data_IF_147455320800
#
_entry.id   IF_147455320800
#
_cell.length_a   1.000
_cell.length_b   1.000
_cell.length_c   1.000
_cell.angle_alpha   90.00
_cell.angle_beta   90.00
_cell.angle_gamma   90.00
#
_symmetry.space_group_name_H-M   'P 1'
#
loop_
_entity.id
_entity.type
_entity.pdbx_description
1 polymer ?
#
# COMPACT_ATOMS: atom_id res chain seq x y z
N UNK A 1 -29.57 46.23 -39.73
CA UNK A 1 -28.64 46.94 -39.49
C UNK A 1 -27.88 45.88 -38.55
N UNK A 2 -27.93 45.35 -37.41
CA UNK A 2 -27.15 44.91 -36.78
C UNK A 2 -25.98 43.84 -37.32
N UNK A 3 -26.48 43.08 -38.56
CA UNK A 3 -25.81 41.97 -38.91
C UNK A 3 -24.33 42.08 -39.47
N UNK A 4 -24.34 43.26 -40.01
CA UNK A 4 -23.05 43.84 -40.79
C UNK A 4 -21.81 44.77 -39.69
N UNK A 5 -22.82 45.06 -38.62
CA UNK A 5 -21.61 45.47 -37.40
C UNK A 5 -20.85 44.26 -36.34
N UNK A 6 -21.78 42.93 -36.35
CA UNK A 6 -21.09 41.44 -35.97
C UNK A 6 -20.00 41.22 -37.30
N UNK A 7 -20.12 41.40 -38.30
CA UNK A 7 -19.38 40.80 -38.97
C UNK A 7 -18.28 41.58 -39.56
N UNK A 8 -18.61 42.89 -39.48
CA UNK A 8 -17.45 44.07 -39.28
C UNK A 8 -16.28 43.52 -37.96
N UNK A 9 -16.84 43.46 -36.76
CA UNK A 9 -16.00 43.08 -35.47
C UNK A 9 -15.25 41.61 -35.83
N UNK A 10 -15.97 40.37 -36.44
CA UNK A 10 -15.65 39.53 -36.62
C UNK A 10 -14.44 38.90 -37.91
N UNK A 11 -14.76 40.06 -38.50
CA UNK A 11 -13.59 40.32 -39.54
C UNK A 11 -12.10 41.15 -38.68
N UNK A 12 -12.41 41.77 -37.72
CA UNK A 12 -11.19 42.83 -37.58
C UNK A 12 -10.61 41.43 -36.67
N UNK A 13 -11.30 40.97 -35.66
CA UNK A 13 -10.61 39.88 -34.34
C UNK A 13 -9.91 38.99 -34.99
N UNK A 14 -10.47 38.72 -36.51
CA UNK A 14 -9.82 37.13 -37.43
C UNK A 14 -8.40 38.09 -37.94
N UNK A 15 -8.17 39.45 -38.27
CA UNK A 15 -7.33 40.15 -39.08
C UNK A 15 -6.37 40.24 -37.61
N UNK A 16 -6.98 40.69 -36.37
CA UNK A 16 -5.63 40.89 -35.18
C UNK A 16 -4.82 39.35 -34.55
N UNK A 17 -5.76 38.72 -35.16
CA UNK A 17 -5.41 37.58 -34.58
C UNK A 17 -4.51 36.52 -35.26
N UNK A 18 -4.80 37.09 -36.52
CA UNK A 18 -4.01 36.65 -37.80
C UNK A 18 -2.62 37.32 -37.98
N UNK A 19 -2.61 38.29 -37.78
CA UNK A 19 -1.51 38.99 -37.24
C UNK A 19 -0.43 39.59 -36.85
N UNK A 20 -1.37 38.83 -35.02
CA UNK A 20 -0.27 38.40 -34.27
C UNK A 20 0.37 37.32 -34.38
N UNK A 21 1.79 37.58 -34.53
CA UNK A 21 2.69 36.81 -34.50
C UNK A 21 2.76 35.43 -33.79
N UNK A 22 2.41 34.36 -34.32
CA UNK A 22 1.93 32.57 -33.39
C UNK A 22 3.65 32.86 -32.86
N UNK A 23 4.41 33.60 -31.61
CA UNK A 23 5.36 33.22 -30.96
C UNK A 23 5.71 31.98 -31.35
N UNK A 24 6.27 31.54 -32.40
CA UNK A 24 6.88 30.15 -32.65
C UNK A 24 8.01 30.04 -30.83
N UNK A 25 7.08 29.11 -30.15
CA UNK A 25 8.06 28.57 -28.67
C UNK A 25 9.72 28.73 -29.48
N UNK A 26 11.08 29.36 -28.58
CA UNK A 26 11.78 28.62 -29.08
C UNK A 26 12.29 27.35 -29.25
N UNK A 27 12.88 26.82 -30.40
CA UNK A 27 13.60 25.40 -30.19
C UNK A 27 13.72 24.53 -28.99
N UNK A 28 14.33 25.68 -27.57
CA UNK A 28 14.23 25.06 -26.93
C UNK A 28 13.27 25.19 -25.81
N UNK A 29 12.26 25.23 -26.02
CA UNK A 29 11.09 25.82 -24.90
C UNK A 29 10.81 24.40 -24.50
N UNK A 30 10.35 23.43 -25.81
CA UNK A 30 10.02 22.22 -25.25
C UNK A 30 11.12 21.50 -24.09
N UNK A 31 12.59 21.56 -24.95
CA UNK A 31 13.67 21.13 -23.73
C UNK A 31 13.22 21.39 -22.48
N UNK A 32 13.30 23.08 -22.09
CA UNK A 32 13.10 23.33 -20.93
C UNK A 32 11.98 23.49 -19.88
N UNK A 33 10.84 23.26 -20.52
CA UNK A 33 9.26 22.82 -20.06
C UNK A 33 9.68 21.29 -19.66
N UNK A 34 10.09 20.22 -20.46
CA UNK A 34 10.54 18.98 -20.38
C UNK A 34 11.39 19.11 -18.84
N UNK A 35 12.85 19.65 -19.06
CA UNK A 35 13.31 20.11 -17.71
C UNK A 35 12.40 20.32 -16.80
N UNK A 36 11.88 20.79 -16.66
CA UNK A 36 11.29 21.14 -15.39
C UNK A 36 10.06 20.44 -15.04
N UNK A 37 9.81 19.76 -16.14
CA UNK A 37 8.51 18.63 -15.61
C UNK A 37 8.95 17.83 -15.31
N UNK A 38 10.18 17.10 -15.98
CA UNK A 38 11.06 15.91 -15.28
C UNK A 38 11.38 15.68 -14.13
N UNK A 39 11.99 17.12 -13.31
CA UNK A 39 12.40 17.33 -12.45
C UNK A 39 11.36 17.25 -11.17
N UNK A 40 10.02 17.46 -11.83
CA UNK A 40 8.57 17.74 -10.83
C UNK A 40 8.28 16.25 -10.97
N UNK A 41 8.24 15.58 -12.11
CA UNK A 41 7.97 14.11 -12.08
C UNK A 41 8.74 13.13 -11.59
N UNK A 42 8.51 13.06 -10.31
CA UNK A 42 8.98 12.65 -9.17
C UNK A 42 7.85 11.27 -9.83
N UNK A 43 8.56 10.28 -10.45
CA UNK A 43 7.96 9.05 -11.07
C UNK A 43 7.82 8.58 -9.81
N UNK A 44 6.44 8.57 -9.67
CA UNK A 44 5.97 7.38 -7.98
C UNK A 44 6.57 6.21 -8.25
N UNK A 45 8.20 6.04 -7.69
CA UNK A 45 8.81 5.39 -7.38
C UNK A 45 7.99 4.18 -6.24
N UNK A 46 7.49 2.66 -7.30
CA UNK A 46 6.65 2.08 -6.64
C UNK A 46 7.68 1.30 -5.45
N UNK A 47 7.37 1.96 -4.09
CA UNK A 47 7.96 1.17 -3.06
C UNK A 47 7.27 0.45 -2.74
N UNK A 48 7.61 -1.24 -2.70
CA UNK A 48 6.80 -1.96 -1.61
C UNK A 48 6.67 -1.86 -0.60
N UNK A 49 5.48 -1.39 0.16
CA UNK A 49 4.74 -1.03 1.13
C UNK A 49 4.95 -1.95 2.31
N UNK A 50 5.68 -3.28 1.78
CA UNK A 50 6.18 -4.38 3.05
C UNK A 50 7.17 -4.70 2.09
N UNK A 51 8.35 -4.74 2.52
CA UNK A 51 10.02 -4.82 2.44
C UNK A 51 9.86 -6.02 2.21
N UNK A 52 10.39 -7.45 1.77
CA UNK A 52 10.49 -8.80 1.49
C UNK A 52 10.99 -9.22 3.03
N UNK A 53 11.59 -8.07 4.23
CA UNK A 53 11.41 -8.06 5.53
C UNK A 53 10.17 -8.13 6.30
N UNK A 54 9.40 -7.26 5.87
CA UNK A 54 8.02 -7.20 6.67
C UNK A 54 7.27 -8.69 6.37
N UNK A 55 7.56 -9.54 5.94
CA UNK A 55 6.82 -10.87 4.70
C UNK A 55 7.38 -11.52 6.02
N UNK A 56 8.73 -11.19 6.26
CA UNK A 56 9.47 -12.01 7.39
C UNK A 56 8.99 -12.43 8.76
N UNK A 57 8.66 -10.48 8.96
CA UNK A 57 8.59 -10.64 10.72
C UNK A 57 7.07 -10.79 10.50
N UNK A 58 5.56 -10.85 9.71
CA UNK A 58 4.59 -11.61 9.68
C UNK A 58 4.95 -12.62 10.01
N UNK A 59 5.45 -13.70 8.94
CA UNK A 59 5.63 -15.03 9.25
C UNK A 59 5.86 -15.58 10.51
N UNK A 60 7.01 -14.90 10.51
CA UNK A 60 8.03 -15.06 12.24
C UNK A 60 6.78 -14.69 13.56
N UNK A 61 5.94 -13.44 13.38
CA UNK A 61 4.80 -13.38 14.07
C UNK A 61 3.85 -14.80 14.11
N UNK A 62 3.49 -14.99 13.67
CA UNK A 62 2.75 -15.71 13.06
C UNK A 62 3.11 -17.31 13.56
N UNK A 63 4.45 -17.18 13.61
CA UNK A 63 5.22 -19.05 14.17
C UNK A 63 4.99 -18.96 15.86
N UNK A 64 5.73 -17.85 16.25
CA UNK A 64 5.81 -17.27 17.57
C UNK A 64 3.81 -17.60 18.33
N UNK A 65 3.54 -17.02 17.66
CA UNK A 65 1.94 -16.96 17.89
C UNK A 65 1.07 -18.57 18.63
N UNK A 66 1.43 -19.47 17.18
CA UNK A 66 1.18 -20.84 17.36
C UNK A 66 2.16 -21.48 18.31
N UNK A 67 3.44 -21.22 18.96
CA UNK A 67 4.03 -21.56 19.65
C UNK A 67 3.72 -21.50 20.81
N UNK A 68 2.97 -19.92 21.49
CA UNK A 68 2.45 -19.61 22.28
C UNK A 68 1.10 -20.43 22.77
N UNK A 69 -0.14 -20.45 21.76
CA UNK A 69 -1.00 -21.42 22.18
C UNK A 69 -0.24 -22.66 22.76
N UNK A 70 -0.14 -23.34 21.95
CA UNK A 70 1.13 -24.73 22.05
C UNK A 70 1.22 -24.75 23.91
N UNK A 71 2.19 -23.93 24.30
CA UNK A 71 2.47 -23.66 25.93
C UNK A 71 1.13 -23.29 26.49
N UNK A 72 0.33 -22.46 26.17
CA UNK A 72 -0.99 -22.33 27.24
C UNK A 72 -1.81 -23.48 27.59
N UNK A 73 -1.87 -24.22 26.02
CA UNK A 73 -3.37 -25.07 25.99
C UNK A 73 -2.45 -26.56 26.72
N UNK A 74 -1.21 -26.56 26.90
CA UNK A 74 -0.81 -28.34 27.85
C UNK A 74 -1.43 -29.53 27.37
N UNK A 75 -0.91 -30.03 26.49
CA UNK A 75 -1.06 -31.34 26.45
C UNK A 75 -2.27 -32.00 26.00
N UNK A 76 -3.61 -31.30 25.81
CA UNK A 76 -4.82 -31.81 26.05
C UNK A 76 -5.36 -31.70 24.68
N UNK A 77 -4.92 -30.71 23.43
CA UNK A 77 -5.03 -31.11 22.17
C UNK A 77 -4.17 -31.53 21.01
N UNK A 78 -5.01 -32.43 20.68
CA UNK A 78 -5.59 -32.84 19.73
C UNK A 78 -4.04 -33.88 18.75
N UNK A 79 -4.19 -35.06 18.62
CA UNK A 79 -2.94 -35.95 18.00
C UNK A 79 -2.46 -34.85 16.33
N UNK A 80 -3.04 -34.10 16.08
CA UNK A 80 -2.25 -33.27 15.33
C UNK A 80 -0.47 -32.28 15.43
N UNK A 81 -0.43 -32.24 16.40
CA UNK A 81 0.77 -31.76 17.33
C UNK A 81 1.98 -32.41 17.74
N UNK A 82 1.71 -33.85 17.65
CA UNK A 82 2.27 -35.10 18.60
C UNK A 82 3.76 -34.77 17.79
N UNK A 83 4.16 -34.43 16.75
CA UNK A 83 5.02 -34.94 16.09
C UNK A 83 6.36 -33.44 16.04
N UNK A 84 6.00 -32.53 16.70
CA UNK A 84 6.51 -31.31 16.76
C UNK A 84 6.97 -31.47 18.40
N UNK A 85 8.09 -31.71 18.64
CA UNK A 85 8.51 -32.01 19.84
C UNK A 85 9.32 -30.23 20.35
N UNK A 86 8.46 -29.30 20.54
CA UNK A 86 9.02 -27.57 20.95
C UNK A 86 9.62 -27.59 22.46
N UNK A 87 10.43 -29.46 23.13
CA UNK A 87 10.86 -29.05 24.51
C UNK A 87 12.00 -28.06 24.65
N UNK A 88 12.46 -27.29 22.89
CA UNK A 88 13.69 -26.28 23.39
C UNK A 88 13.12 -24.77 23.79
N UNK A 89 12.12 -24.25 23.60
CA UNK A 89 11.43 -23.42 23.96
C UNK A 89 10.97 -23.03 25.34
N UNK A 90 10.42 -24.28 26.00
CA UNK A 90 9.70 -23.76 27.20
C UNK A 90 10.15 -23.77 28.60
N UNK A 91 11.60 -23.74 28.34
CA UNK A 91 12.42 -23.37 29.51
C UNK A 91 12.84 -22.05 29.94
N UNK A 92 12.39 -20.99 29.31
CA UNK A 92 12.99 -19.93 29.79
C UNK A 92 11.53 -18.91 30.52
N UNK A 93 11.94 -18.28 31.42
CA UNK A 93 10.82 -17.46 32.60
C UNK A 93 10.05 -16.76 31.44
N UNK A 94 10.01 -16.41 29.95
CA UNK A 94 8.80 -15.76 29.42
C UNK A 94 7.75 -16.68 29.31
N UNK A 95 7.52 -17.69 29.49
CA UNK A 95 6.26 -18.69 29.66
C UNK A 95 5.55 -18.42 30.95
N UNK A 96 6.51 -18.06 32.33
CA UNK A 96 5.96 -17.88 33.53
C UNK A 96 4.89 -16.38 33.43
N UNK A 97 5.77 -15.46 32.46
CA UNK A 97 4.85 -14.25 32.32
C UNK A 97 3.63 -14.54 31.94
N UNK A 98 3.83 -15.21 30.69
CA UNK A 98 2.13 -14.96 29.89
C UNK A 98 1.56 -16.45 30.60
N UNK A 99 1.85 -17.35 31.67
CA UNK A 99 1.18 -18.64 31.61
C UNK A 99 -0.06 -17.50 33.09
N UNK A 100 0.21 -16.24 33.34
CA UNK A 100 -0.58 -15.50 33.89
C UNK A 100 -1.65 -15.39 33.38
N UNK A 101 -1.31 -15.03 32.00
CA UNK A 101 -2.46 -14.47 31.10
C UNK A 101 -3.62 -15.70 30.76
N UNK A 102 -4.71 -16.25 31.57
CA UNK A 102 -5.25 -17.44 31.28
C UNK A 102 -6.16 -16.73 30.15
N UNK A 103 -6.06 -16.65 28.86
CA UNK A 103 -7.01 -16.25 27.68
C UNK A 103 -7.76 -17.66 27.94
N UNK A 104 -9.03 -18.15 27.80
CA UNK A 104 -10.47 -19.05 26.92
C UNK A 104 -9.62 -19.26 25.98
N UNK A 105 -9.83 -20.21 25.28
CA UNK A 105 -8.82 -21.49 24.04
C UNK A 105 -9.59 -20.59 23.11
N UNK A 106 -11.40 -20.38 23.44
CA UNK A 106 -11.97 -19.51 21.70
C UNK A 106 -11.58 -18.18 21.28
N UNK A 107 -10.76 -17.65 22.59
CA UNK A 107 -10.68 -16.19 22.47
C UNK A 107 -9.04 -15.86 21.62
N UNK A 108 -7.91 -17.23 22.28
CA UNK A 108 -7.03 -17.56 21.96
C UNK A 108 -7.02 -17.83 20.21
N UNK A 109 -8.18 -18.38 19.66
CA UNK A 109 -8.30 -18.74 18.67
C UNK A 109 -8.74 -17.60 17.82
N UNK A 110 -10.02 -17.11 18.13
CA UNK A 110 -10.45 -16.04 17.10
C UNK A 110 -9.51 -14.56 17.72
N UNK A 111 -8.46 -14.77 18.27
CA UNK A 111 -7.12 -13.41 18.33
C UNK A 111 -6.17 -13.77 17.26
N UNK A 112 -6.11 -15.38 17.17
CA UNK A 112 -5.03 -15.78 15.89
C UNK A 112 -5.81 -15.55 14.40
N UNK A 113 -6.82 -15.72 14.17
CA UNK A 113 -7.67 -15.91 13.18
C UNK A 113 -8.08 -14.25 12.59
N UNK A 114 -7.91 -13.23 13.39
CA UNK A 114 -8.24 -12.35 13.61
C UNK A 114 -7.26 -10.95 12.74
N UNK A 115 -5.71 -11.52 13.89
CA UNK A 115 -4.71 -11.13 13.38
C UNK A 115 -4.01 -11.42 12.00
N UNK A 116 -4.19 -12.61 11.52
CA UNK A 116 -4.36 -13.37 10.03
C UNK A 116 -5.26 -12.53 9.27
N UNK A 117 -6.41 -12.67 9.25
CA UNK A 117 -7.18 -12.05 8.63
C UNK A 117 -6.44 -10.15 8.43
N UNK A 118 -5.77 -9.49 8.84
CA UNK A 118 -5.59 -8.26 9.26
C UNK A 118 -4.76 -8.64 7.90
N UNK A 119 -3.56 -8.88 8.56
CA UNK A 119 -2.19 -9.32 7.79
C UNK A 119 -2.86 -9.26 6.21
N UNK A 120 -4.00 -10.23 5.73
CA UNK A 120 -4.48 -10.34 4.39
C UNK A 120 -5.55 -9.07 4.06
N UNK A 121 -5.92 -8.54 4.87
CA UNK A 121 -6.38 -7.36 4.64
C UNK A 121 -5.29 -5.95 4.30
N UNK A 122 -4.34 -5.99 4.82
CA UNK A 122 -3.63 -4.99 4.03
C UNK A 122 -3.12 -5.25 2.41
N UNK A 123 -2.87 -6.23 2.04
CA UNK A 123 -2.15 -6.20 0.82
C UNK A 123 -3.51 -6.15 0.15
N UNK A 124 -4.38 -6.70 0.59
CA UNK A 124 -6.09 -6.16 -0.57
C UNK A 124 -6.65 -4.96 -0.55
N UNK A 125 -5.84 -3.85 0.50
CA UNK A 125 -6.34 -2.67 0.58
C UNK A 125 -5.17 -2.01 0.02
N UNK A 126 -4.06 -2.25 -0.62
CA UNK A 126 -2.69 -1.86 -1.13
C UNK A 126 -2.89 -2.17 -2.67
N UNK A 127 -3.29 -3.27 -2.99
CA UNK A 127 -3.88 -3.59 -4.67
C UNK A 127 -5.09 -2.33 -5.06
N UNK A 128 -5.89 -2.16 -4.23
CA UNK A 128 -6.81 -1.60 -4.52
C UNK A 128 -6.36 0.12 -4.59
N UNK A 129 -5.41 0.74 -3.95
CA UNK A 129 -4.95 1.98 -3.90
C UNK A 129 -4.27 1.95 -5.24
N UNK A 130 -3.35 0.91 -5.71
CA UNK A 130 -2.51 1.28 -6.66
C UNK A 130 -3.00 1.03 -8.13
N UNK A 131 -4.34 0.24 -8.09
CA UNK A 131 -5.39 -0.13 -9.32
C UNK A 131 -5.73 1.29 -9.27
N UNK A 132 -6.23 2.26 -8.09
CA UNK A 132 -6.48 3.48 -8.51
C UNK A 132 -5.53 4.51 -9.13
N UNK A 133 -4.60 4.61 -8.18
CA UNK A 133 -3.24 5.71 -8.77
C UNK A 133 -3.14 5.23 -10.55
N UNK A 134 -2.84 3.92 -10.75
CA UNK A 134 -2.96 3.69 -12.23
C UNK A 134 -3.90 3.77 -13.72
N UNK A 135 -5.15 3.95 -12.88
CA UNK A 135 -6.07 4.67 -13.79
C UNK A 135 -6.22 6.47 -13.51
N UNK A 136 -5.29 6.98 -13.43
CA UNK A 136 -4.62 8.57 -13.50
C UNK A 136 -4.01 9.08 -13.84
N UNK A 137 -2.83 7.95 -14.59
CA UNK A 137 -1.79 8.51 -14.96
C UNK A 137 -2.03 7.77 -16.33
#
# INVERSE_FOLDING_TARGET
MKDNADRLLESVVEKVMKSSHIESPSSDFTKRVMAHVNTKSTATVYQPLISKTGWLIVFSGVIAFVIYIYMITGTDTSKWFETIDFNVIATTDITNLFSKLKLEQVTSYAMLVFGLMLCAQIPILKYFIDKRQRNFS
#
